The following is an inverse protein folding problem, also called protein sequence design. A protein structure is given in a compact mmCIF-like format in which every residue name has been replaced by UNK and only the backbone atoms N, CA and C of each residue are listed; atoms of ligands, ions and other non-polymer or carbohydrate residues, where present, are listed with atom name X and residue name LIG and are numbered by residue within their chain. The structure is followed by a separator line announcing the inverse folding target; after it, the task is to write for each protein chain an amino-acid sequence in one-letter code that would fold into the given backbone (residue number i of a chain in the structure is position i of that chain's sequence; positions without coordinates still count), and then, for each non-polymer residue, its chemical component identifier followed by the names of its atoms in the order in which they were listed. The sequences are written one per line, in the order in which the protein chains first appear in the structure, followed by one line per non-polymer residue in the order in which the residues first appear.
data_IF_470065676707
#
_entry.id   IF_470065676707
#
_cell.length_a   1.000
_cell.length_b   1.000
_cell.length_c   1.000
_cell.angle_alpha   90.00
_cell.angle_beta   90.00
_cell.angle_gamma   90.00
#
_symmetry.space_group_name_H-M   'P 1'
#
loop_
_entity.id
_entity.type
_entity.pdbx_description
1 polymer ?
#
# COMPACT_ATOMS: atom_id res chain seq x y z
N UNK A 1 95.06 -25.70 49.74
CA UNK A 1 94.95 -26.44 51.36
C UNK A 1 93.84 -26.02 52.15
N UNK A 2 93.29 -27.44 52.49
CA UNK A 2 91.65 -27.12 53.33
C UNK A 2 90.48 -26.99 51.74
N UNK A 3 89.25 -27.14 51.98
CA UNK A 3 88.28 -28.30 52.69
C UNK A 3 87.04 -28.46 51.31
N UNK A 4 86.04 -29.28 51.90
CA UNK A 4 85.24 -30.14 50.71
C UNK A 4 84.08 -29.31 51.61
N UNK A 5 82.94 -29.26 50.47
CA UNK A 5 81.39 -29.22 50.92
C UNK A 5 80.98 -28.03 51.73
N UNK A 6 79.39 -28.31 52.05
CA UNK A 6 78.44 -28.66 51.51
C UNK A 6 77.34 -27.80 50.56
N UNK A 7 76.35 -28.08 49.69
CA UNK A 7 74.65 -27.96 50.18
C UNK A 7 74.47 -27.33 50.68
N UNK A 8 73.55 -25.82 50.52
CA UNK A 8 72.00 -26.05 51.00
C UNK A 8 71.32 -25.22 50.52
N UNK A 9 69.75 -25.14 49.88
CA UNK A 9 69.00 -24.32 49.71
C UNK A 9 68.57 -23.30 49.48
N UNK A 10 68.03 -22.57 48.90
CA UNK A 10 66.87 -21.43 48.82
C UNK A 10 66.27 -20.81 48.18
N UNK A 11 65.32 -20.82 47.12
CA UNK A 11 63.89 -20.61 46.79
C UNK A 11 64.20 -18.77 45.74
N UNK A 12 63.37 -18.94 44.70
CA UNK A 12 62.65 -17.56 43.98
C UNK A 12 63.31 -16.78 43.20
N UNK A 13 62.03 -16.77 41.84
CA UNK A 13 61.65 -16.02 41.03
C UNK A 13 62.66 -15.22 40.20
N UNK A 14 62.33 -14.53 39.07
CA UNK A 14 61.90 -13.96 37.88
C UNK A 14 63.23 -14.30 36.70
N UNK A 15 62.65 -14.86 35.18
CA UNK A 15 62.24 -13.91 34.27
C UNK A 15 63.26 -13.33 33.37
N UNK A 16 63.42 -13.09 32.30
CA UNK A 16 62.55 -13.30 30.89
C UNK A 16 63.37 -14.44 30.33
N UNK A 17 63.52 -14.31 29.07
CA UNK A 17 62.96 -14.58 27.82
C UNK A 17 63.53 -15.12 26.57
N UNK A 18 63.17 -15.72 25.72
CA UNK A 18 62.35 -14.94 24.32
C UNK A 18 61.79 -15.88 23.35
N UNK A 19 61.25 -15.16 22.50
CA UNK A 19 61.63 -15.92 20.86
C UNK A 19 60.26 -16.86 20.96
N UNK A 20 59.02 -16.79 20.00
CA UNK A 20 58.55 -17.63 19.09
C UNK A 20 58.20 -16.81 17.87
N UNK A 21 58.14 -17.72 16.58
CA UNK A 21 58.33 -17.26 15.30
C UNK A 21 57.37 -16.16 14.83
N UNK A 22 57.31 -15.16 13.88
CA UNK A 22 56.80 -14.05 13.45
C UNK A 22 55.58 -14.78 12.08
N UNK A 23 54.35 -15.51 11.70
CA UNK A 23 53.43 -15.54 10.90
C UNK A 23 52.65 -14.55 10.56
N UNK A 24 52.70 -14.10 9.46
CA UNK A 24 51.54 -13.06 9.16
C UNK A 24 50.49 -13.99 8.06
N UNK A 25 49.51 -13.79 8.74
CA UNK A 25 48.35 -14.32 8.36
C UNK A 25 47.52 -13.32 7.29
N UNK A 26 47.46 -12.92 6.03
CA UNK A 26 46.11 -11.97 5.51
C UNK A 26 45.09 -11.95 6.07
N UNK A 27 44.53 -10.99 7.37
CA UNK A 27 43.55 -11.06 7.87
C UNK A 27 42.38 -10.32 6.17
N UNK A 28 41.82 -11.28 5.94
CA UNK A 28 40.34 -11.09 5.09
C UNK A 28 39.96 -10.42 6.24
N UNK A 29 39.47 -8.88 6.11
CA UNK A 29 38.26 -8.15 6.63
C UNK A 29 37.49 -8.35 6.19
N UNK A 30 36.36 -9.28 6.19
CA UNK A 30 35.10 -9.54 6.20
C UNK A 30 34.23 -7.99 6.36
N UNK A 31 34.24 -7.67 5.37
CA UNK A 31 33.56 -6.11 5.73
C UNK A 31 31.90 -6.43 6.37
N UNK A 32 31.68 -6.47 7.67
CA UNK A 32 30.89 -6.28 8.51
C UNK A 32 29.81 -5.15 7.65
N UNK A 33 28.54 -5.58 7.68
CA UNK A 33 27.50 -4.44 6.99
C UNK A 33 27.38 -3.63 7.56
N UNK A 34 28.00 -2.59 7.01
CA UNK A 34 27.72 -0.79 7.84
C UNK A 34 26.63 -0.75 8.26
N UNK A 35 26.93 -0.54 9.57
CA UNK A 35 25.40 0.15 10.38
C UNK A 35 24.95 1.67 9.78
N UNK A 36 24.15 1.67 8.81
CA UNK A 36 23.11 2.75 8.52
C UNK A 36 22.45 3.46 9.74
N UNK A 37 23.20 3.80 10.50
CA UNK A 37 22.39 5.01 11.75
C UNK A 37 22.56 5.88 11.62
N UNK A 38 21.36 6.54 11.61
CA UNK A 38 20.49 8.02 10.91
C UNK A 38 19.47 8.49 11.77
N UNK A 39 19.04 8.25 12.85
CA UNK A 39 18.24 8.94 13.55
C UNK A 39 16.64 8.45 14.10
N UNK A 40 16.51 7.01 13.64
CA UNK A 40 15.24 6.72 14.14
C UNK A 40 15.75 5.81 15.53
N UNK A 41 14.41 5.57 16.50
CA UNK A 41 14.40 5.28 17.96
C UNK A 41 14.18 3.94 18.02
N UNK A 42 13.03 3.61 16.78
CA UNK A 42 12.47 2.14 16.50
C UNK A 42 12.79 1.69 15.42
N UNK A 43 12.71 0.44 15.20
CA UNK A 43 13.04 -0.35 13.88
C UNK A 43 12.03 -1.80 14.14
N UNK A 44 11.76 -1.88 12.49
CA UNK A 44 11.42 -2.95 12.51
C UNK A 44 12.35 -4.37 11.84
N UNK A 45 11.64 -5.52 12.89
CA UNK A 45 12.53 -6.63 13.50
C UNK A 45 12.09 -7.79 12.56
N UNK A 46 10.79 -8.01 13.05
CA UNK A 46 10.12 -9.08 12.20
C UNK A 46 8.80 -8.73 11.24
N UNK A 47 8.55 -9.64 10.07
CA UNK A 47 7.41 -8.98 9.66
C UNK A 47 6.41 -11.30 9.14
N UNK A 48 5.71 -11.19 10.03
CA UNK A 48 4.83 -12.15 10.03
C UNK A 48 3.77 -11.96 9.09
N UNK A 49 2.74 -13.19 7.99
CA UNK A 49 1.55 -13.08 7.65
C UNK A 49 0.95 -14.35 8.37
N UNK A 50 -0.76 -13.93 8.70
CA UNK A 50 -1.21 -15.54 8.69
C UNK A 50 -2.56 -15.18 7.98
N UNK A 51 -3.34 -16.49 7.70
CA UNK A 51 -4.75 -16.19 6.57
C UNK A 51 -5.66 -16.79 7.24
N UNK A 52 -6.42 -16.11 7.42
CA UNK A 52 -7.68 -17.19 8.57
C UNK A 52 -8.71 -17.65 7.14
N UNK A 53 -9.37 -18.46 7.57
CA UNK A 53 -10.21 -19.18 6.96
C UNK A 53 -11.53 -18.61 6.43
N UNK A 54 -12.11 -16.92 7.26
CA UNK A 54 -12.55 -16.33 6.56
C UNK A 54 -12.13 -15.39 5.18
N UNK A 55 -10.81 -15.64 4.51
CA UNK A 55 -10.56 -14.43 3.41
C UNK A 55 -9.79 -13.48 4.04
N UNK A 56 -9.83 -13.04 5.58
CA UNK A 56 -8.95 -12.47 6.15
C UNK A 56 -7.76 -12.64 6.18
N UNK A 57 -6.46 -11.36 6.42
CA UNK A 57 -5.10 -11.07 6.39
C UNK A 57 -4.78 -10.93 7.45
N UNK A 58 -4.29 -11.22 8.72
CA UNK A 58 -2.92 -10.63 9.15
C UNK A 58 -2.14 -10.77 9.28
N UNK A 59 -1.09 -9.46 8.70
CA UNK A 59 0.25 -8.83 9.11
C UNK A 59 0.59 -8.80 10.49
N UNK A 60 1.98 -9.74 10.74
CA UNK A 60 2.31 -8.94 12.18
C UNK A 60 3.54 -8.39 12.13
N UNK A 61 3.92 -6.81 12.16
CA UNK A 61 4.48 -5.91 12.01
C UNK A 61 5.66 -5.98 13.44
N UNK A 62 6.36 -6.74 13.87
CA UNK A 62 6.99 -6.69 15.08
C UNK A 62 8.34 -5.49 15.04
N UNK A 63 8.33 -4.63 16.10
CA UNK A 63 8.99 -3.10 16.41
C UNK A 63 10.48 -3.45 17.72
N UNK A 64 10.73 -3.04 17.62
CA UNK A 64 12.17 -2.64 18.71
C UNK A 64 10.93 -2.15 19.88
N UNK A 65 10.09 -1.02 19.95
CA UNK A 65 9.94 -0.55 21.10
C UNK A 65 8.32 -0.78 20.66
N UNK A 66 7.36 -0.61 21.82
CA UNK A 66 5.72 -0.55 21.37
C UNK A 66 5.58 1.11 20.72
N UNK A 67 4.50 1.56 19.51
CA UNK A 67 4.36 2.59 19.08
C UNK A 67 3.09 3.09 20.33
N UNK A 68 3.33 4.36 20.51
CA UNK A 68 1.61 5.50 21.12
C UNK A 68 0.31 5.01 20.60
N UNK A 69 0.80 5.20 19.09
CA UNK A 69 -0.36 5.12 18.25
C UNK A 69 -0.24 4.16 17.26
N UNK A 70 -1.75 3.72 16.56
CA UNK A 70 -1.34 2.78 15.25
C UNK A 70 -0.58 3.92 14.39
N UNK A 71 0.29 3.00 13.37
CA UNK A 71 0.96 3.88 11.81
C UNK A 71 -0.47 4.13 11.08
N UNK A 72 -0.13 5.73 10.89
CA UNK A 72 -1.01 6.41 9.62
C UNK A 72 -0.88 5.57 8.55
N UNK A 73 -1.88 5.27 7.84
CA UNK A 73 -2.12 4.46 6.58
C UNK A 73 -3.35 4.85 5.79
N UNK A 74 -3.23 4.60 4.45
CA UNK A 74 -4.06 4.52 3.48
C UNK A 74 -4.31 3.61 2.46
N UNK A 75 -5.28 3.44 1.51
CA UNK A 75 -5.26 2.36 0.72
C UNK A 75 -4.96 2.86 -0.87
N UNK A 76 -4.72 2.67 -2.08
CA UNK A 76 -5.06 3.14 -3.42
C UNK A 76 -5.89 1.45 -4.12
N UNK A 77 -6.82 2.34 -4.36
CA UNK A 77 -7.64 0.87 -5.55
C UNK A 77 -6.71 0.67 -6.78
N UNK A 78 -6.11 2.04 -7.63
CA UNK A 78 -5.80 1.65 -8.29
C UNK A 78 -4.42 2.15 -9.04
N UNK A 79 -3.44 1.12 -9.12
CA UNK A 79 -3.11 -0.17 -8.63
C UNK A 79 -3.63 -0.37 -7.52
N UNK A 80 -4.03 -1.92 -6.84
CA UNK A 80 -3.99 -2.31 -5.37
C UNK A 80 -3.26 -2.07 -4.37
N UNK A 81 -2.97 -1.26 -3.54
CA UNK A 81 -2.20 -1.06 -2.06
C UNK A 81 -2.63 -0.36 -0.96
N UNK A 82 -1.81 -0.86 -0.07
CA UNK A 82 -2.39 -0.38 1.46
C UNK A 82 -0.77 0.21 1.46
N UNK A 83 -1.12 1.47 2.19
CA UNK A 83 0.59 1.87 2.46
C UNK A 83 0.37 2.03 4.01
N UNK A 84 1.49 2.08 4.89
CA UNK A 84 1.22 2.38 6.25
C UNK A 84 2.78 3.27 6.78
N UNK A 85 2.92 4.55 7.18
CA UNK A 85 4.06 5.25 7.36
C UNK A 85 4.45 5.23 8.87
N UNK A 86 5.41 4.38 9.61
CA UNK A 86 5.83 4.40 10.57
C UNK A 86 6.90 5.58 10.50
N UNK A 87 6.92 6.72 11.51
CA UNK A 87 7.73 7.84 11.97
C UNK A 87 9.05 7.31 12.76
N UNK A 88 10.04 7.83 12.98
CA UNK A 88 10.84 7.49 13.70
C UNK A 88 11.53 5.93 14.03
N UNK A 89 11.20 5.13 12.94
CA UNK A 89 11.12 3.80 12.69
C UNK A 89 12.08 3.16 11.37
N UNK A 90 13.39 2.70 11.56
CA UNK A 90 14.05 2.21 10.74
C UNK A 90 13.97 1.23 10.05
N UNK A 91 14.14 0.19 9.07
CA UNK A 91 13.58 -1.21 8.50
C UNK A 91 15.28 -1.93 9.30
N UNK A 92 15.12 -2.60 10.11
CA UNK A 92 16.33 -3.61 10.32
C UNK A 92 15.82 -5.16 9.91
N UNK A 93 14.77 -5.66 9.02
CA UNK A 93 15.21 -6.73 8.49
C UNK A 93 15.89 -6.99 7.82
N UNK A 94 16.59 -6.42 6.84
CA UNK A 94 17.81 -6.44 6.29
C UNK A 94 17.62 -6.45 4.85
N UNK A 95 16.06 -6.79 4.35
CA UNK A 95 15.71 -6.42 3.07
C UNK A 95 14.66 -5.50 3.01
N UNK A 96 14.47 -5.02 1.73
CA UNK A 96 13.70 -3.72 1.32
C UNK A 96 12.01 -4.47 0.33
N UNK A 97 12.22 -5.75 0.19
CA UNK A 97 11.24 -6.44 -0.48
C UNK A 97 10.63 -7.90 0.13
N UNK A 98 9.27 -7.97 0.26
CA UNK A 98 9.03 -9.12 1.13
C UNK A 98 8.05 -10.09 0.35
N UNK A 99 8.04 -10.85 -0.52
CA UNK A 99 6.98 -11.88 -1.38
C UNK A 99 6.39 -12.47 -0.43
N UNK A 100 5.25 -12.56 -0.38
CA UNK A 100 3.98 -13.36 0.25
C UNK A 100 3.75 -15.10 -0.24
N UNK A 101 3.48 -14.90 -1.35
CA UNK A 101 3.12 -16.49 -2.19
C UNK A 101 1.88 -16.65 -1.96
N UNK A 102 1.21 -15.19 -1.73
CA UNK A 102 -0.72 -15.87 -1.55
C UNK A 102 -0.95 -15.18 -2.48
N UNK A 103 -2.56 -15.84 -3.48
CA UNK A 103 -3.07 -15.27 -4.58
C UNK A 103 -3.81 -13.95 -4.22
N UNK A 104 -3.64 -13.46 -3.07
CA UNK A 104 -4.82 -12.22 -2.65
C UNK A 104 -3.58 -11.04 -2.17
N UNK A 105 -2.10 -11.65 -2.12
CA UNK A 105 -1.40 -10.69 -1.38
C UNK A 105 0.21 -10.48 -2.62
N UNK A 106 0.39 -9.67 -3.45
CA UNK A 106 1.49 -9.84 -4.26
C UNK A 106 2.69 -10.02 -3.55
N UNK A 107 3.15 -8.76 -2.71
CA UNK A 107 4.46 -8.45 -2.09
C UNK A 107 4.36 -7.49 -0.93
N UNK A 108 5.03 -7.12 -0.49
CA UNK A 108 5.21 -5.66 0.58
C UNK A 108 6.84 -5.26 -0.01
N UNK A 109 6.84 -3.84 0.11
CA UNK A 109 7.83 -3.17 -0.59
C UNK A 109 8.15 -2.18 1.02
N UNK A 110 9.53 -2.38 1.36
CA UNK A 110 10.05 -1.46 2.83
C UNK A 110 10.68 -0.18 2.24
N UNK A 111 10.58 0.89 2.18
CA UNK A 111 10.80 2.08 2.07
C UNK A 111 11.52 3.04 3.07
N UNK A 112 12.41 3.16 3.35
CA UNK A 112 13.40 4.10 4.24
C UNK A 112 13.98 5.46 3.65
N UNK A 113 13.47 6.13 4.51
CA UNK A 113 13.84 8.19 3.85
C UNK A 113 14.13 8.36 5.45
N UNK A 114 14.97 9.19 5.43
CA UNK A 114 15.31 9.90 6.97
C UNK A 114 14.96 9.34 8.06
N UNK A 115 13.97 9.16 8.90
CA UNK A 115 13.66 8.82 10.31
C UNK A 115 12.38 7.68 10.06
N UNK A 116 12.00 7.87 8.57
CA UNK A 116 10.75 7.75 8.72
C UNK A 116 10.50 5.95 7.77
N UNK A 117 10.13 4.82 8.05
CA UNK A 117 9.33 4.17 7.32
C UNK A 117 8.66 3.66 6.65
N UNK A 118 8.23 3.67 5.15
CA UNK A 118 7.20 3.48 4.76
C UNK A 118 6.47 1.86 4.13
N UNK A 119 5.80 1.27 4.52
CA UNK A 119 5.58 -0.46 4.79
C UNK A 119 4.29 -0.09 3.34
N UNK A 120 4.95 -0.37 2.08
CA UNK A 120 3.64 -0.68 0.94
C UNK A 120 3.15 -2.25 0.73
N UNK A 121 1.88 -2.38 1.16
CA UNK A 121 1.40 -3.91 0.96
C UNK A 121 0.99 -3.78 -0.57
N UNK A 122 1.57 -4.30 -1.86
CA UNK A 122 0.35 -4.95 -2.77
C UNK A 122 -0.40 -5.81 -2.66
N UNK A 123 -1.33 -5.60 -3.25
CA UNK A 123 -3.04 -6.57 -2.86
C UNK A 123 -2.89 -6.93 -4.47
N UNK A 124 -4.02 -7.81 -4.53
CA UNK A 124 -4.52 -8.69 -5.53
C UNK A 124 -5.07 -7.98 -5.89
N UNK A 125 -6.78 -7.18 -5.29
CA UNK A 125 -7.79 -6.70 -5.53
C UNK A 125 -7.73 -6.10 -4.49
N UNK A 126 -9.18 -5.10 -4.72
CA UNK A 126 -9.39 -3.87 -3.92
C UNK A 126 -9.81 -4.83 -2.57
N UNK A 127 -9.28 -4.21 -1.08
CA UNK A 127 -8.93 -4.83 0.42
C UNK A 127 -9.40 -3.41 0.97
N UNK A 128 -9.94 -3.19 2.42
CA UNK A 128 -10.39 -2.94 3.66
C UNK A 128 -9.30 -3.27 4.52
N UNK A 129 -8.93 -2.42 5.21
CA UNK A 129 -7.43 -2.54 6.51
C UNK A 129 -7.78 -2.14 7.37
N UNK A 130 -7.94 -2.51 8.61
CA UNK A 130 -7.54 -1.93 10.14
C UNK A 130 -6.37 -2.32 11.17
N UNK A 131 -6.26 -1.30 11.34
CA UNK A 131 -4.65 -1.28 12.45
C UNK A 131 -4.63 -1.30 13.76
N UNK A 132 -3.89 -1.96 14.22
CA UNK A 132 -3.67 -2.17 15.90
C UNK A 132 -2.51 -2.27 16.06
N UNK A 133 -2.61 -1.44 17.59
CA UNK A 133 -1.26 -1.73 18.55
C UNK A 133 -1.53 -2.78 19.16
N UNK A 134 -0.32 -3.91 19.34
CA UNK A 134 -0.26 -5.00 19.92
C UNK A 134 1.11 -5.40 20.65
N UNK A 135 1.02 -4.75 22.11
CA UNK A 135 2.25 -4.16 22.31
C UNK A 135 3.17 -3.56 21.58
N UNK A 136 4.59 -4.42 21.33
CA UNK A 136 5.88 -3.92 20.60
C UNK A 136 5.37 -4.15 18.68
N UNK A 137 3.96 -5.37 18.61
CA UNK A 137 3.85 -5.22 17.14
C UNK A 137 3.10 -4.11 16.65
N UNK A 138 2.61 -4.22 15.54
CA UNK A 138 1.35 -3.91 14.53
C UNK A 138 0.69 -4.62 14.19
N UNK A 139 -0.40 -5.36 14.24
CA UNK A 139 -1.46 -5.81 13.66
C UNK A 139 -2.20 -4.99 12.17
N UNK A 140 -1.80 -5.70 10.96
CA UNK A 140 -2.41 -5.21 9.96
C UNK A 140 -3.38 -6.40 9.59
N UNK A 141 -4.53 -5.90 9.84
CA UNK A 141 -6.00 -6.83 9.36
C UNK A 141 -6.33 -6.43 8.42
N UNK A 142 -6.04 -6.53 7.32
CA UNK A 142 -6.35 -7.13 5.60
C UNK A 142 -7.98 -7.87 5.55
N UNK A 143 -8.97 -6.65 5.51
CA UNK A 143 -10.33 -7.75 4.58
C UNK A 143 -10.84 -7.92 3.44
N UNK A 144 -10.89 -8.57 2.60
CA UNK A 144 -11.43 -8.14 1.39
C UNK A 144 -13.40 -7.80 1.58
N UNK A 145 -14.01 -7.03 1.15
CA UNK A 145 -15.32 -7.18 0.94
C UNK A 145 -15.74 -8.82 0.15
N UNK A 146 -16.75 -9.38 0.54
CA UNK A 146 -17.01 -10.84 -0.15
C UNK A 146 -17.37 -10.48 -1.72
N UNK A 147 -17.14 -11.06 -2.62
CA UNK A 147 -17.61 -11.03 -4.15
C UNK A 147 -18.76 -11.60 -3.86
N UNK A 148 -19.86 -10.93 -3.53
CA UNK A 148 -21.06 -10.47 -4.17
C UNK A 148 -21.04 -10.87 -5.66
N UNK A 149 -21.90 -11.87 -6.39
CA UNK A 149 -21.47 -11.89 -7.94
C UNK A 149 -22.56 -10.38 -8.51
N UNK A 150 -21.48 -9.23 -8.90
CA UNK A 150 -21.75 -7.96 -9.50
C UNK A 150 -21.87 -8.33 -11.20
N UNK A 151 -23.03 -8.02 -11.44
CA UNK A 151 -23.37 -7.39 -12.88
C UNK A 151 -23.00 -6.18 -13.17
N UNK A 152 -22.48 -6.07 -14.05
CA UNK A 152 -21.37 -4.87 -14.67
C UNK A 152 -22.72 -3.41 -14.45
N UNK A 153 -21.90 -2.90 -13.69
CA UNK A 153 -22.55 -1.12 -13.51
C UNK A 153 -22.68 -1.25 -12.17
N UNK A 154 -22.85 -2.11 -11.25
CA UNK A 154 -22.78 -2.00 -9.59
C UNK A 154 -22.22 -0.71 -9.01
N UNK A 155 -22.64 0.41 -7.82
CA UNK A 155 -21.67 1.21 -7.21
C UNK A 155 -20.91 0.72 -6.66
N UNK A 156 -19.80 1.80 -5.81
CA UNK A 156 -18.46 1.82 -5.05
C UNK A 156 -18.53 2.35 -3.89
N UNK A 157 -18.44 1.81 -2.60
CA UNK A 157 -19.45 1.77 -1.59
C UNK A 157 -18.43 2.12 -0.62
N UNK A 158 -17.56 3.29 0.11
CA UNK A 158 -16.76 3.76 0.76
C UNK A 158 -17.23 3.47 2.15
N UNK A 159 -18.29 4.14 2.52
CA UNK A 159 -18.52 2.97 4.24
C UNK A 159 -20.27 2.95 3.69
N UNK A 160 -20.16 1.51 5.52
CA UNK A 160 -21.68 1.47 5.57
C UNK A 160 -21.94 2.56 7.01
N UNK A 161 -23.10 3.07 7.36
CA UNK A 161 -23.11 3.67 8.55
C UNK A 161 -22.99 2.97 9.51
N UNK A 162 -22.58 2.83 10.44
CA UNK A 162 -23.02 2.35 11.76
C UNK A 162 -24.12 3.02 13.06
N UNK A 163 -25.35 2.42 13.17
CA UNK A 163 -26.48 2.66 13.90
C UNK A 163 -26.23 4.06 15.06
N UNK A 164 -26.54 4.83 14.69
CA UNK A 164 -26.45 5.98 15.73
C UNK A 164 -27.57 7.03 15.18
N UNK A 165 -27.81 8.43 16.00
CA UNK A 165 -29.19 8.87 15.31
C UNK A 165 -28.89 9.93 14.17
N UNK A 166 -29.40 10.11 13.29
CA UNK A 166 -29.21 10.30 12.40
C UNK A 166 -28.68 12.05 12.03
N UNK A 167 -27.67 12.37 12.61
CA UNK A 167 -26.84 13.97 11.89
C UNK A 167 -26.84 13.55 10.53
N UNK A 168 -27.52 14.43 10.05
CA UNK A 168 -27.13 15.36 8.73
C UNK A 168 -26.45 15.41 8.57
N UNK A 169 -25.48 14.52 7.57
CA UNK A 169 -24.00 14.41 6.89
C UNK A 169 -24.20 15.83 6.18
N UNK A 170 -23.10 16.81 6.08
CA UNK A 170 -22.82 17.83 4.97
C UNK A 170 -21.71 17.95 4.48
N UNK A 171 -21.68 18.81 2.87
CA UNK A 171 -20.41 18.72 2.56
C UNK A 171 -20.38 20.49 2.72
N UNK A 172 -19.25 20.84 3.38
CA UNK A 172 -19.15 21.83 3.83
C UNK A 172 -18.50 22.75 3.02
N UNK A 173 -18.04 22.68 1.84
CA UNK A 173 -17.11 23.42 1.01
C UNK A 173 -16.35 22.22 -0.56
N UNK A 174 -17.10 22.94 -1.69
CA UNK A 174 -15.96 21.83 -2.83
C UNK A 174 -15.50 22.96 -3.25
N UNK A 175 -13.89 22.65 -3.47
CA UNK A 175 -13.16 23.52 -4.55
C UNK A 175 -12.28 22.73 -5.37
N UNK A 176 -11.52 23.57 -5.97
CA UNK A 176 -11.11 22.61 -6.90
C UNK A 176 -9.73 23.43 -7.64
N UNK A 177 -8.73 22.55 -7.89
CA UNK A 177 -7.26 22.97 -7.65
C UNK A 177 -6.42 21.96 -9.35
N UNK A 178 -5.69 22.91 -9.17
CA UNK A 178 -4.52 22.06 -10.37
C UNK A 178 -3.32 21.32 -9.78
N UNK A 179 -3.17 20.14 -10.05
CA UNK A 179 -1.73 19.80 -9.04
C UNK A 179 -0.87 20.29 -10.00
N UNK A 180 0.65 19.40 -8.99
CA UNK A 180 1.58 19.81 -9.92
C UNK A 180 2.13 18.95 -11.24
N UNK A 181 1.62 18.24 -11.57
CA UNK A 181 1.75 17.01 -12.22
C UNK A 181 0.59 17.20 -13.56
N UNK A 182 -0.31 18.12 -13.76
CA UNK A 182 -1.49 18.96 -14.59
C UNK A 182 -2.84 17.54 -14.25
N UNK A 183 -2.78 16.90 -13.12
CA UNK A 183 -3.87 16.36 -12.45
C UNK A 183 -4.93 17.87 -11.92
N UNK A 184 -6.02 17.42 -12.39
CA UNK A 184 -7.40 18.17 -11.83
C UNK A 184 -7.23 18.08 -10.62
N UNK A 185 -7.45 18.50 -9.29
CA UNK A 185 -7.97 17.56 -8.02
C UNK A 185 -9.45 18.36 -7.40
N UNK A 186 -10.37 17.82 -7.24
CA UNK A 186 -11.69 17.60 -6.42
C UNK A 186 -11.26 18.13 -4.60
N UNK A 187 -11.45 18.80 -3.74
CA UNK A 187 -11.19 18.73 -2.71
C UNK A 187 -12.65 18.84 -1.94
N UNK A 188 -13.45 18.20 -1.35
CA UNK A 188 -14.45 18.05 -0.60
C UNK A 188 -14.76 17.93 1.06
N UNK A 189 -14.61 19.18 1.94
CA UNK A 189 -14.85 19.22 3.10
C UNK A 189 -16.34 18.81 3.42
N UNK A 190 -15.86 17.22 4.15
CA UNK A 190 -17.21 16.69 5.15
C UNK A 190 -17.32 17.36 6.21
N UNK A 191 -18.68 17.28 6.75
CA UNK A 191 -18.54 17.47 7.82
C UNK A 191 -18.75 16.13 9.31
N UNK A 192 -18.28 14.56 8.73
CA UNK A 192 -18.51 13.84 8.98
C UNK A 192 -17.43 12.36 8.33
N UNK A 193 -16.45 12.50 8.61
CA UNK A 193 -15.39 11.13 8.30
C UNK A 193 -16.34 9.79 7.67
N UNK A 194 -17.83 9.76 7.80
CA UNK A 194 -18.35 8.71 7.99
C UNK A 194 -19.42 8.40 6.95
N UNK A 195 -19.31 9.74 5.76
CA UNK A 195 -20.17 10.02 5.42
C UNK A 195 -20.03 8.97 4.08
N UNK A 196 -21.56 8.42 3.45
CA UNK A 196 -21.43 7.25 3.22
C UNK A 196 -21.13 7.57 1.23
N UNK A 197 -19.95 7.96 0.77
CA UNK A 197 -19.78 7.79 -0.47
C UNK A 197 -19.64 6.53 -1.66
N UNK A 198 -20.07 6.84 -2.73
CA UNK A 198 -20.82 6.22 -3.95
C UNK A 198 -19.54 6.92 -4.93
N UNK A 199 -19.14 5.96 -5.77
CA UNK A 199 -18.23 6.41 -6.89
C UNK A 199 -18.64 5.75 -8.17
N UNK A 200 -19.42 6.40 -9.53
CA UNK A 200 -19.21 5.71 -10.76
C UNK A 200 -18.75 6.46 -11.84
N UNK A 201 -17.94 5.96 -12.63
CA UNK A 201 -17.74 6.39 -13.99
C UNK A 201 -18.70 6.50 -15.31
N UNK A 202 -19.01 7.41 -15.58
CA UNK A 202 -20.17 7.00 -16.66
C UNK A 202 -19.38 7.68 -17.96
N UNK A 203 -18.61 7.37 -18.64
CA UNK A 203 -17.64 7.51 -20.13
C UNK A 203 -16.76 8.86 -19.70
N UNK A 204 -17.80 10.25 -20.02
CA UNK A 204 -16.69 11.56 -19.96
C UNK A 204 -16.99 12.44 -18.23
N UNK A 205 -17.78 11.89 -17.50
CA UNK A 205 -18.20 12.10 -16.47
C UNK A 205 -17.94 11.23 -15.55
N UNK A 206 -17.23 11.45 -14.10
CA UNK A 206 -16.85 11.00 -12.89
C UNK A 206 -18.21 11.46 -11.98
N UNK A 207 -19.07 10.47 -11.74
CA UNK A 207 -20.20 10.93 -10.78
C UNK A 207 -20.19 10.57 -9.48
N UNK A 208 -20.17 11.36 -8.32
CA UNK A 208 -19.58 11.14 -6.80
C UNK A 208 -20.86 11.18 -5.84
N UNK A 209 -21.70 10.12 -5.15
CA UNK A 209 -23.28 10.44 -4.49
C UNK A 209 -22.84 10.34 -3.54
N UNK A 210 -23.29 10.87 -2.15
CA UNK A 210 -22.88 11.51 -0.99
C UNK A 210 -24.15 10.94 -0.43
N UNK A 211 -23.96 9.75 0.43
CA UNK A 211 -25.38 9.84 0.89
C UNK A 211 -25.89 10.22 1.95
N UNK A 212 -27.26 10.08 2.24
CA UNK A 212 -27.64 10.80 3.72
C UNK A 212 -26.88 12.17 3.90
N UNK A 213 -26.23 13.01 2.50
CA UNK A 213 -25.82 14.17 2.93
C UNK A 213 -26.67 15.34 2.33
N UNK A 214 -26.07 16.62 2.76
CA UNK A 214 -27.14 17.41 2.84
C UNK A 214 -25.52 18.71 2.31
N UNK A 215 -26.20 19.83 1.07
CA UNK A 215 -25.78 20.55 0.76
C UNK A 215 -25.71 22.13 0.90
N UNK A 216 -24.70 23.13 1.58
CA UNK A 216 -25.06 24.37 1.88
C UNK A 216 -25.02 25.10 1.05
N UNK A 217 -26.23 26.21 0.61
CA UNK A 217 -26.56 26.36 -0.71
C UNK A 217 -25.90 27.12 -1.27
N UNK A 218 -24.32 27.93 -0.63
CA UNK A 218 -23.27 27.97 -1.54
C UNK A 218 -22.41 27.48 -2.06
N UNK A 219 -22.42 25.95 -1.89
CA UNK A 219 -21.80 25.17 -2.74
C UNK A 219 -22.41 24.19 -3.90
N UNK A 220 -24.02 24.82 -3.83
CA UNK A 220 -24.92 24.43 -5.10
C UNK A 220 -24.49 24.68 -6.15
N UNK A 221 -23.62 24.55 -6.80
CA UNK A 221 -22.83 25.38 -7.75
C UNK A 221 -22.34 24.36 -9.15
N UNK A 222 -21.63 25.14 -10.25
CA UNK A 222 -21.01 24.28 -11.35
C UNK A 222 -19.72 25.72 -11.42
N UNK A 223 -18.64 24.64 -11.63
CA UNK A 223 -17.59 25.58 -11.33
C UNK A 223 -17.02 24.89 -13.07
N UNK A 224 -17.13 26.15 -13.86
CA UNK A 224 -15.86 26.02 -14.61
C UNK A 224 -14.34 26.10 -15.00
N UNK A 225 -13.58 24.62 -15.02
CA UNK A 225 -12.30 24.96 -14.86
C UNK A 225 -11.38 24.31 -16.26
N UNK A 226 -11.95 25.08 -17.17
CA UNK A 226 -10.99 24.67 -18.31
C UNK A 226 -9.79 25.39 -18.66
N UNK A 227 -9.46 26.65 -17.63
CA UNK A 227 -8.35 27.82 -18.13
C UNK A 227 -6.98 26.86 -17.29
N UNK A 228 -7.25 25.60 -16.26
CA UNK A 228 -6.45 25.31 -15.42
C UNK A 228 -5.60 24.22 -15.95
N UNK A 229 -5.91 23.94 -17.68
CA UNK A 229 -4.85 22.98 -18.26
C UNK A 229 -5.68 21.73 -17.92
N UNK A 230 -6.25 21.09 -17.07
CA UNK A 230 -6.61 19.62 -16.67
C UNK A 230 -7.12 18.98 -17.33
N UNK A 231 -7.28 17.33 -17.20
CA UNK A 231 -8.84 16.79 -17.91
C UNK A 231 -9.64 17.06 -17.96
N UNK A 232 -10.10 17.56 -16.26
CA UNK A 232 -11.31 18.14 -16.25
C UNK A 232 -11.99 19.65 -17.04
N UNK A 233 -13.11 19.91 -17.43
CA UNK A 233 -14.00 20.57 -17.80
C UNK A 233 -14.66 21.25 -16.85
N UNK A 234 -15.77 20.59 -16.28
CA UNK A 234 -16.57 21.34 -15.05
C UNK A 234 -16.66 20.36 -14.06
N UNK A 235 -16.88 20.89 -12.82
CA UNK A 235 -17.46 20.19 -11.50
C UNK A 235 -18.97 20.69 -11.04
N UNK A 236 -20.00 19.82 -10.99
CA UNK A 236 -20.52 20.45 -10.81
C UNK A 236 -21.59 19.59 -9.35
N UNK A 237 -21.97 20.53 -8.46
CA UNK A 237 -22.77 20.17 -7.02
C UNK A 237 -23.73 20.40 -6.96
N UNK A 238 -24.59 19.08 -6.69
CA UNK A 238 -26.43 19.98 -6.06
C UNK A 238 -26.68 18.72 -5.56
N UNK A 239 -28.22 19.06 -4.95
CA UNK A 239 -29.23 18.16 -4.16
C UNK A 239 -29.48 17.18 -5.09
N UNK A 240 -29.88 16.07 -4.54
CA UNK A 240 -30.37 14.89 -4.99
C UNK A 240 -31.34 14.14 -4.28
N UNK A 241 -32.62 14.33 -3.98
CA UNK A 241 -33.48 13.89 -3.12
C UNK A 241 -32.57 14.28 -1.35
N UNK A 242 -32.57 13.12 -0.97
CA UNK A 242 -31.53 12.83 0.40
C UNK A 242 -30.31 13.05 -0.01
N UNK A 243 -29.75 12.94 -0.82
CA UNK A 243 -28.17 13.05 -1.28
C UNK A 243 -28.03 13.51 -1.88
N UNK A 244 -26.05 14.13 -1.50
CA UNK A 244 -25.65 15.17 -2.80
C UNK A 244 -24.97 14.63 -3.74
N UNK A 245 -24.97 14.92 -5.31
CA UNK A 245 -24.20 14.43 -6.17
C UNK A 245 -23.38 15.54 -6.15
N UNK A 246 -22.29 14.77 -7.10
CA UNK A 246 -21.05 15.64 -7.51
C UNK A 246 -20.98 15.18 -8.72
N UNK A 247 -20.96 15.90 -9.88
CA UNK A 247 -20.42 15.65 -11.17
C UNK A 247 -19.01 16.17 -11.74
N UNK A 248 -18.36 15.44 -12.19
CA UNK A 248 -16.99 15.80 -12.74
C UNK A 248 -16.85 15.74 -14.34
N UNK A 249 -17.49 16.32 -14.97
CA UNK A 249 -17.10 16.07 -16.42
C UNK A 249 -15.26 16.23 -17.31
N UNK A 250 -14.69 15.25 -17.34
CA UNK A 250 -13.65 15.30 -18.07
C UNK A 250 -13.37 15.22 -19.89
N UNK A 251 -12.09 15.51 -20.07
CA UNK A 251 -12.08 15.40 -21.58
C UNK A 251 -11.29 14.53 -22.32
N UNK A 252 -10.82 13.56 -23.31
CA UNK A 252 -10.23 13.01 -23.77
C UNK A 252 -9.89 11.21 -22.85
N UNK A 253 -8.61 10.72 -22.91
CA UNK A 253 -8.64 9.82 -21.83
C UNK A 253 -8.06 9.90 -21.12
N UNK A 254 -8.78 10.04 -19.69
CA UNK A 254 -8.10 10.04 -18.24
C UNK A 254 -8.42 9.14 -17.66
N UNK A 255 -7.88 9.13 -15.81
CA UNK A 255 -8.16 8.20 -15.00
C UNK A 255 -7.95 9.07 -13.60
N UNK A 256 -8.37 8.32 -13.13
CA UNK A 256 -8.98 9.24 -11.47
C UNK A 256 -8.23 8.00 -10.38
N UNK A 257 -8.33 8.89 -9.03
CA UNK A 257 -7.81 8.23 -8.01
C UNK A 257 -8.56 9.37 -6.96
N UNK A 258 -9.25 8.38 -5.85
CA UNK A 258 -10.35 8.91 -5.11
C UNK A 258 -9.76 8.51 -3.87
N UNK A 259 -9.82 9.36 -2.40
CA UNK A 259 -8.97 8.70 -1.21
C UNK A 259 -10.29 9.94 -0.14
N UNK A 260 -10.05 9.24 0.93
CA UNK A 260 -10.36 10.54 1.96
C UNK A 260 -9.41 9.97 3.19
N UNK A 261 -9.15 11.02 3.64
CA UNK A 261 -7.92 11.47 4.33
C UNK A 261 -8.99 12.17 5.88
N UNK A 262 -9.16 11.84 6.72
CA UNK A 262 -9.93 12.28 7.91
C UNK A 262 -11.35 13.15 7.62
N UNK A 263 -11.60 13.96 6.97
CA UNK A 263 -12.87 14.76 6.63
C UNK A 263 -12.91 15.61 5.68
N UNK A 264 -11.81 15.19 4.56
CA UNK A 264 -11.51 15.55 3.16
C UNK A 264 -11.90 14.24 2.20
N UNK A 265 -12.29 14.08 1.24
CA UNK A 265 -12.39 13.45 0.13
C UNK A 265 -11.71 14.66 -0.60
N UNK A 266 -11.04 13.35 -1.07
CA UNK A 266 -10.23 14.06 -2.41
C UNK A 266 -10.02 13.07 -3.39
N UNK A 267 -10.93 13.86 -4.80
CA UNK A 267 -10.74 13.10 -6.36
C UNK A 267 -9.31 13.77 -7.41
N UNK A 268 -8.59 12.77 -7.79
CA UNK A 268 -7.12 13.22 -8.89
C UNK A 268 -7.78 13.06 -9.75
N UNK A 269 -7.76 13.72 -10.72
CA UNK A 269 -8.56 13.22 -12.39
C UNK A 269 -7.03 14.01 -13.20
N UNK A 270 -6.55 12.68 -14.01
CA UNK A 270 -5.21 13.19 -14.90
C UNK A 270 -5.35 12.32 -16.26
N UNK A 271 -4.69 12.53 -17.10
CA UNK A 271 -4.58 12.56 -18.66
C UNK A 271 -3.75 11.03 -18.49
N UNK A 272 -4.87 10.04 -19.53
CA UNK A 272 -3.58 8.57 -19.13
C UNK A 272 -2.80 9.22 -20.76
N UNK A 273 -1.71 9.23 -20.24
CA UNK A 273 -0.42 9.20 -21.26
C UNK A 273 -0.28 7.48 -21.58
N UNK A 274 -0.12 7.80 -23.24
CA UNK A 274 -0.13 6.50 -24.04
C UNK A 274 1.14 6.40 -23.77
N UNK A 275 1.78 4.74 -22.85
CA UNK A 275 2.87 4.73 -23.54
C UNK A 275 3.18 3.52 -24.06
N UNK A 276 4.20 4.24 -25.12
CA UNK A 276 3.98 3.30 -26.43
C UNK A 276 4.45 2.00 -26.96
N UNK A 277 5.66 2.03 -25.60
CA UNK A 277 6.04 0.58 -25.70
C UNK A 277 5.02 -0.31 -24.34
N UNK A 278 3.68 0.03 -24.20
CA UNK A 278 2.68 -0.75 -23.85
C UNK A 278 2.15 -1.35 -24.53
N UNK A 279 2.31 -2.63 -25.28
CA UNK A 279 1.14 -3.07 -26.08
C UNK A 279 -0.01 -2.77 -25.23
N UNK A 280 -1.32 -2.36 -25.97
CA UNK A 280 -2.56 -2.18 -25.27
C UNK A 280 -3.31 -3.55 -25.73
N UNK A 281 -3.64 -3.64 -24.09
CA UNK A 281 -4.44 -5.23 -24.24
C UNK A 281 -5.64 -5.27 -25.02
N UNK A 282 -5.06 -5.01 -26.39
CA UNK A 282 -6.82 -4.70 -26.89
C UNK A 282 -8.26 -5.50 -26.96
N UNK A 283 -9.28 -4.83 -26.49
CA UNK A 283 -10.37 -5.61 -26.24
C UNK A 283 -10.86 -6.66 -26.96
N UNK A 284 -10.22 -8.01 -26.98
CA UNK A 284 -10.92 -8.94 -28.24
C UNK A 284 -10.41 -10.40 -27.21
N UNK A 285 -11.10 -11.05 -27.02
CA UNK A 285 -10.57 -12.45 -26.30
C UNK A 285 -10.06 -13.21 -27.20
N UNK A 286 -8.38 -12.65 -26.51
CA UNK A 286 -7.52 -13.56 -27.26
C UNK A 286 -7.06 -14.86 -26.40
N UNK A 287 -7.90 -16.39 -26.92
CA UNK A 287 -7.49 -17.32 -26.33
C UNK A 287 -5.91 -17.85 -26.20
N UNK A 288 -6.17 -18.14 -24.71
CA UNK A 288 -4.13 -18.16 -24.63
C UNK A 288 -4.40 -19.50 -24.28
N UNK A 289 -4.53 -20.31 -25.25
CA UNK A 289 -4.71 -21.77 -24.81
C UNK A 289 -3.19 -22.44 -25.65
N UNK A 290 -1.94 -22.93 -24.89
CA UNK A 290 -1.07 -23.67 -25.71
C UNK A 290 -1.46 -23.75 -27.27
N UNK A 291 -0.64 -24.13 -28.35
CA UNK A 291 -0.65 -24.27 -29.91
C UNK A 291 -0.74 -25.61 -30.09
N UNK A 292 -0.99 -26.38 -29.85
CA UNK A 292 -1.35 -28.04 -29.75
C UNK A 292 -1.80 -28.13 -31.41
N UNK A 293 -0.95 -28.07 -32.48
CA UNK A 293 -0.85 -28.49 -33.54
C UNK A 293 -0.90 -29.90 -34.20
N UNK A 294 -1.65 -30.30 -33.78
CA UNK A 294 -2.66 -31.41 -34.30
C UNK A 294 -2.88 -31.63 -35.69
N UNK A 295 -1.78 -32.70 -36.35
CA UNK A 295 -1.53 -33.16 -37.87
C UNK A 295 -2.82 -34.10 -37.86
N UNK A 296 -4.38 -34.16 -38.24
CA UNK A 296 -4.87 -34.82 -38.81
C UNK A 296 -4.50 -35.47 -39.99
N UNK A 297 -4.07 -36.62 -40.07
CA UNK A 297 -3.91 -37.46 -40.96
C UNK A 297 -4.73 -38.90 -41.17
N UNK A 298 -6.39 -38.18 -41.84
CA UNK A 298 -7.21 -39.06 -42.10
C UNK A 298 -7.62 -40.28 -41.60
N UNK A 299 -8.28 -40.05 -40.84
CA UNK A 299 -9.25 -41.40 -39.60
C UNK A 299 -10.16 -40.59 -39.28
N UNK A 300 -11.31 -41.78 -38.15
CA UNK A 300 -12.61 -41.20 -38.64
C UNK A 300 -13.22 -40.53 -37.38
N UNK A 301 -13.89 -40.07 -37.89
CA UNK A 301 -15.10 -38.66 -36.80
C UNK A 301 -15.64 -39.02 -36.45
N UNK A 302 -15.44 -40.08 -35.23
CA UNK A 302 -16.34 -40.82 -33.50
C UNK A 302 -15.49 -40.79 -32.75
N UNK A 303 -15.07 -40.06 -31.88
CA UNK A 303 -15.25 -39.68 -30.56
C UNK A 303 -14.62 -38.95 -29.62
N UNK A 304 -14.94 -37.52 -29.45
CA UNK A 304 -14.71 -36.55 -28.66
C UNK A 304 -16.24 -36.43 -27.49
N UNK A 305 -16.44 -36.90 -26.43
CA UNK A 305 -17.54 -37.04 -25.73
C UNK A 305 -16.99 -37.36 -24.28
N UNK A 306 -16.22 -36.07 -23.03
CA UNK A 306 -15.75 -36.50 -21.70
C UNK A 306 -14.02 -36.56 -22.29
N UNK A 307 -13.34 -34.91 -21.76
CA UNK A 307 -13.17 -34.64 -20.75
C UNK A 307 -13.55 -33.61 -20.17
N UNK A 308 -14.08 -33.60 -18.96
CA UNK A 308 -14.38 -32.41 -18.33
C UNK A 308 -12.25 -32.15 -17.25
#
# INVERSE_FOLDING_TARGET
MKIVNPFKILTRYLTWLAALWLVVAPALAAEAPVPVDGGARNSIESLEHTKLENGKIIFKIGLHQPLQNPPIGFAINNPPRIVLDFPDTANTLGKNTYDVGDTELRNLNIVQSGTRTRLVVNVARMSEYETKVDGNKVLLIISHPEAVKVSPGAPQRFAEPKLGEPKKQSLRNVDFRRGSNGEGRVVVDLSDPNTGIDIRNLGNNLVVDFSNATLVRDQERRLDVVDFGTPVQTVETFTQGNNVRMSIESKGLWEYSAYQADRQFIVDIKKVQADPNKLVPSAKAGYSGEKLSLAFQNQDVRAILQVF
#
